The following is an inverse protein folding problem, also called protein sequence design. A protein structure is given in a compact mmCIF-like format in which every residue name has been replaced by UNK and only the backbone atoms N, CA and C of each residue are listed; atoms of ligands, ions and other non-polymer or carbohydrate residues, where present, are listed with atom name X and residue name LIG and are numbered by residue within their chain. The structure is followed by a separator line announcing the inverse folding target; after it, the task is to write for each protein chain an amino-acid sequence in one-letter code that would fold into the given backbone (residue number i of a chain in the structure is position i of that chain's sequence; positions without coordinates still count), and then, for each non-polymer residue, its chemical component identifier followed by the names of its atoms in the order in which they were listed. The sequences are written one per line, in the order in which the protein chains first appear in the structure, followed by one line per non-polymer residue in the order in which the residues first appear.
data_IF_467388605897
#
_entry.id   IF_467388605897
#
_cell.length_a   1.000
_cell.length_b   1.000
_cell.length_c   1.000
_cell.angle_alpha   90.00
_cell.angle_beta   90.00
_cell.angle_gamma   90.00
#
_symmetry.space_group_name_H-M   'P 1'
#
loop_
_entity.id
_entity.type
_entity.pdbx_description
1 polymer ?
#
# COMPACT_ATOMS: atom_id res chain seq x y z
N UNK A 1 -10.45 -13.49 -2.95
CA UNK A 1 -9.49 -14.16 -2.39
C UNK A 1 -8.50 -13.07 -1.34
N UNK A 2 -9.00 -13.84 0.04
CA UNK A 2 -8.08 -13.44 1.08
C UNK A 2 -6.50 -13.23 0.95
N UNK A 3 -6.10 -11.87 0.89
CA UNK A 3 -5.04 -12.03 0.90
C UNK A 3 -4.01 -12.18 1.91
N UNK A 4 -2.84 -12.63 1.81
CA UNK A 4 -1.84 -12.79 3.00
C UNK A 4 -2.08 -12.28 4.27
N UNK A 5 -1.80 -12.34 5.34
CA UNK A 5 -1.53 -11.44 6.64
C UNK A 5 0.05 -11.12 6.78
N UNK A 6 0.62 -9.42 6.52
CA UNK A 6 1.62 -9.78 7.10
C UNK A 6 2.61 -9.67 8.37
N UNK A 7 3.35 -10.28 8.46
CA UNK A 7 4.17 -10.43 9.19
C UNK A 7 4.43 -9.32 10.59
N UNK A 8 4.20 -8.10 10.22
CA UNK A 8 4.57 -6.63 10.93
C UNK A 8 2.91 -6.09 11.16
N UNK A 9 2.96 -5.64 12.82
CA UNK A 9 1.24 -5.73 12.38
C UNK A 9 0.89 -3.82 12.16
N UNK A 10 2.30 -3.40 12.02
CA UNK A 10 2.03 -1.95 11.86
C UNK A 10 1.79 -1.77 10.28
N UNK A 11 2.35 -2.54 9.51
CA UNK A 11 2.60 -2.45 8.12
C UNK A 11 0.73 -3.40 7.79
N UNK A 12 0.47 -4.24 8.79
CA UNK A 12 -0.52 -4.38 8.62
C UNK A 12 -1.77 -3.80 8.44
N UNK A 13 -2.32 -2.72 9.39
CA UNK A 13 -2.91 -2.10 9.95
C UNK A 13 -2.90 -1.17 8.52
N UNK A 14 -1.59 -0.69 8.30
CA UNK A 14 -1.38 0.21 6.51
C UNK A 14 -1.99 -0.19 5.89
N UNK A 15 -2.33 -1.84 5.53
CA UNK A 15 -3.08 -2.22 4.39
C UNK A 15 -4.76 -2.65 4.58
N UNK A 16 -4.75 -2.53 5.99
CA UNK A 16 -6.29 -2.59 6.17
C UNK A 16 -6.66 -1.06 6.29
N UNK A 17 -6.07 -0.12 6.14
CA UNK A 17 -6.23 1.28 6.20
C UNK A 17 -6.35 1.28 4.90
N UNK A 18 -5.58 1.19 3.79
CA UNK A 18 -5.65 1.34 2.81
C UNK A 18 -7.19 0.43 1.64
N UNK A 19 -7.31 -0.75 2.50
CA UNK A 19 -8.47 -1.71 1.94
C UNK A 19 -9.83 -0.54 2.13
N UNK A 20 -9.91 -0.23 3.05
CA UNK A 20 -10.82 0.64 3.92
C UNK A 20 -11.42 2.29 2.90
N UNK A 21 -9.60 2.67 2.32
CA UNK A 21 -10.31 3.47 1.37
C UNK A 21 -10.68 3.11 -0.07
N UNK A 22 -10.46 1.46 -0.46
CA UNK A 22 -10.74 1.35 -1.55
C UNK A 22 -9.15 0.82 -2.18
N UNK A 23 -8.34 0.79 -1.76
CA UNK A 23 -7.25 0.13 -2.37
C UNK A 23 -7.13 -0.80 -2.26
N UNK A 24 -6.66 -1.59 -3.85
CA UNK A 24 -6.49 -3.06 -3.99
C UNK A 24 -4.94 -3.62 -3.79
N UNK A 25 -4.74 -4.61 -2.93
CA UNK A 25 -3.37 -5.05 -2.32
C UNK A 25 -3.21 -6.22 -2.36
N UNK A 26 -2.56 -6.76 -3.02
CA UNK A 26 -2.21 -7.87 -3.80
C UNK A 26 -0.60 -8.28 -3.32
N UNK A 27 -0.97 -9.30 -2.13
CA UNK A 27 -0.37 -10.03 -1.34
C UNK A 27 0.99 -11.19 -2.61
N UNK A 28 1.74 -11.09 -2.65
CA UNK A 28 2.84 -11.88 -3.81
C UNK A 28 3.98 -11.62 -4.19
N UNK A 29 4.27 -10.62 -3.85
CA UNK A 29 5.72 -10.59 -4.07
C UNK A 29 6.91 -11.42 -3.72
N UNK A 30 7.97 -11.04 -4.99
CA UNK A 30 8.91 -11.93 -5.07
C UNK A 30 10.44 -11.37 -3.99
N UNK A 31 10.75 -12.66 -3.43
CA UNK A 31 12.07 -11.69 -2.42
C UNK A 31 12.03 -11.07 -1.69
N UNK A 32 12.23 -9.54 -1.56
CA UNK A 32 12.38 -8.84 -0.45
C UNK A 32 10.93 -8.18 -0.04
N UNK A 33 10.04 -8.29 -1.41
CA UNK A 33 8.83 -7.44 -1.35
C UNK A 33 7.67 -8.83 -1.19
N UNK A 34 6.94 -8.03 -0.08
CA UNK A 34 5.80 -9.02 0.47
C UNK A 34 4.64 -9.20 -0.52
N UNK A 35 4.63 -7.87 -1.51
CA UNK A 35 3.31 -7.78 -1.95
C UNK A 35 3.26 -5.90 -2.48
N UNK A 36 1.99 -5.61 -3.31
CA UNK A 36 1.74 -4.13 -3.72
C UNK A 36 0.77 -3.90 -3.39
N UNK A 37 0.53 -2.72 -2.92
CA UNK A 37 -0.50 -2.03 -3.33
C UNK A 37 -1.14 -1.35 -4.84
N UNK A 38 -1.89 -1.27 -4.86
CA UNK A 38 -2.63 -0.26 -6.39
C UNK A 38 -3.66 0.82 -5.75
N UNK A 39 -3.81 1.54 -6.10
CA UNK A 39 -4.23 2.94 -5.99
C UNK A 39 -5.83 2.44 -7.51
N UNK A 40 -7.23 2.47 -6.85
CA UNK A 40 -8.15 2.62 -7.34
C UNK A 40 -8.58 3.38 -8.71
N UNK A 41 -7.83 4.94 -8.27
CA UNK A 41 -8.55 5.98 -9.29
C UNK A 41 -7.27 5.76 -10.61
N UNK A 42 -7.90 5.58 -11.57
CA UNK A 42 -6.61 5.54 -12.75
C UNK A 42 -6.59 7.02 -13.40
N UNK A 43 -6.68 7.96 -12.43
CA UNK A 43 -6.78 9.22 -12.82
C UNK A 43 -5.19 9.95 -13.27
N UNK A 44 -4.28 10.48 -14.19
CA UNK A 44 -3.55 11.37 -14.51
C UNK A 44 -2.77 12.08 -13.52
N UNK A 45 -3.48 12.44 -12.53
CA UNK A 45 -3.83 13.54 -11.63
C UNK A 45 -3.77 12.99 -10.17
N UNK A 46 -4.05 11.46 -9.88
CA UNK A 46 -3.37 10.97 -9.13
C UNK A 46 -2.00 11.21 -8.71
N UNK A 47 -1.29 11.46 -7.72
CA UNK A 47 -0.08 12.30 -7.39
C UNK A 47 1.38 11.70 -7.58
N UNK A 48 1.21 10.06 -8.22
CA UNK A 48 2.33 9.48 -8.75
C UNK A 48 2.54 9.24 -10.46
N UNK A 49 1.94 10.48 -10.93
CA UNK A 49 1.54 10.03 -12.40
C UNK A 49 1.21 8.44 -12.65
N UNK A 50 1.81 8.27 -14.04
CA UNK A 50 0.63 6.48 -14.67
C UNK A 50 0.44 5.74 -14.02
N UNK A 51 1.12 5.19 -12.69
CA UNK A 51 0.45 3.88 -12.00
C UNK A 51 0.77 4.05 -10.66
N UNK A 52 -0.21 5.14 -9.85
CA UNK A 52 0.04 4.91 -8.36
C UNK A 52 0.02 3.36 -7.55
N UNK A 53 0.97 2.90 -7.89
CA UNK A 53 1.43 1.44 -7.34
C UNK A 53 2.69 1.52 -6.22
N UNK A 54 2.29 1.10 -4.64
CA UNK A 54 3.43 1.34 -4.23
C UNK A 54 3.97 -0.33 -3.43
N UNK A 55 5.08 -0.70 -3.55
CA UNK A 55 5.54 -1.98 -2.96
C UNK A 55 5.70 -2.03 -1.23
N UNK A 56 4.95 -2.98 -1.30
CA UNK A 56 5.17 -3.35 0.38
C UNK A 56 6.65 -4.70 0.44
N UNK A 57 7.62 -4.01 1.33
CA UNK A 57 8.11 -4.94 1.79
C UNK A 57 8.00 -5.96 3.29
N UNK A 58 8.19 -6.60 2.79
CA UNK A 58 8.34 -7.85 3.71
C UNK A 58 9.61 -7.79 5.14
N UNK A 59 10.50 -7.59 4.50
CA UNK A 59 11.33 -7.21 6.29
C UNK A 59 11.85 -5.42 5.65
N UNK A 60 11.35 -4.84 6.24
CA UNK A 60 11.71 -3.47 6.16
C UNK A 60 12.67 -3.53 7.33
N UNK A 61 13.78 -2.37 7.60
CA UNK A 61 14.68 -1.89 8.70
C UNK A 61 13.74 -1.47 9.47
N UNK A 62 12.86 -0.74 9.55
CA UNK A 62 11.65 0.11 9.99
C UNK A 62 10.17 -0.48 9.89
N UNK A 63 9.39 -0.84 10.24
CA UNK A 63 8.14 -1.76 10.49
C UNK A 63 7.13 0.05 10.45
N UNK A 64 7.28 0.73 11.26
CA UNK A 64 6.75 1.81 11.59
C UNK A 64 6.88 3.21 10.88
N UNK A 65 7.97 2.97 10.16
CA UNK A 65 8.27 4.02 9.04
C UNK A 65 7.46 3.61 7.83
N UNK A 66 7.98 2.63 7.65
CA UNK A 66 6.88 1.81 6.23
C UNK A 66 5.90 1.69 6.23
N UNK A 67 4.85 1.42 7.49
CA UNK A 67 3.45 1.67 7.38
C UNK A 67 3.23 3.22 7.59
N UNK A 68 4.06 4.34 8.06
CA UNK A 68 3.54 5.53 7.80
C UNK A 68 3.61 6.24 6.58
N UNK A 69 4.79 5.15 5.69
CA UNK A 69 4.72 5.68 4.77
C UNK A 69 3.84 5.18 3.45
N UNK A 70 3.38 4.06 3.71
CA UNK A 70 1.93 3.47 2.76
C UNK A 70 1.16 4.26 3.61
N UNK A 71 0.23 4.83 4.58
CA UNK A 71 -0.83 5.39 4.46
C UNK A 71 -0.74 6.91 4.42
N UNK A 72 0.50 7.59 4.13
CA UNK A 72 0.44 8.53 3.36
C UNK A 72 0.33 8.68 1.95
N UNK A 73 0.58 7.53 1.43
CA UNK A 73 0.54 7.44 -0.01
C UNK A 73 -0.95 7.49 -0.57
N UNK A 74 -1.98 6.76 0.69
CA UNK A 74 -3.44 6.43 0.47
C UNK A 74 -3.70 7.84 0.92
N UNK A 75 -3.69 8.61 2.14
CA UNK A 75 -4.00 9.91 2.42
C UNK A 75 -3.96 11.41 1.71
N UNK A 76 -2.34 11.17 0.80
CA UNK A 76 -2.30 11.58 -0.40
C UNK A 76 -3.05 11.63 -1.78
N UNK A 77 -3.56 10.81 -1.64
CA UNK A 77 -4.46 10.42 -2.97
C UNK A 77 -5.55 11.43 -3.50
N UNK A 78 -4.99 12.18 -4.47
CA UNK A 78 -6.06 12.99 -5.09
C UNK A 78 -7.66 12.98 -4.94
N UNK A 79 -7.60 11.84 -5.74
CA UNK A 79 -9.22 11.01 -5.60
C UNK A 79 -10.07 11.32 -4.35
N UNK A 80 -9.51 12.30 -2.85
CA UNK A 80 -10.36 12.34 -1.71
C UNK A 80 -9.98 13.77 -1.92
N UNK A 81 -9.80 14.74 -3.06
CA UNK A 81 -9.91 15.86 -2.67
C UNK A 81 -11.23 16.65 -3.52
#
# INVERSE_FOLDING_TARGET
MVRRTHAKKEIEAALTYAERRGWRIQSGGTGHAWGKMYCPYKEAECRCGEFCISSVWSTPKNAVNHARHLRRVVDNCTAHR
#
